data_IF_983362516525
#
_entry.id   IF_983362516525
#
_cell.length_a   1.000
_cell.length_b   1.000
_cell.length_c   1.000
_cell.angle_alpha   90.00
_cell.angle_beta   90.00
_cell.angle_gamma   90.00
#
_symmetry.space_group_name_H-M   'P 1'
#
loop_
_entity.id
_entity.type
_entity.pdbx_description
1 polymer ?
#
# COMPACT_ATOMS: atom_id res chain seq x y z
N UNK A 1 68.49 -1.87 -5.35
CA UNK A 1 67.09 -2.52 -5.69
C UNK A 1 66.30 -2.30 -4.28
N UNK A 2 65.25 -1.30 -4.29
CA UNK A 2 64.31 -1.52 -3.17
C UNK A 2 62.92 -1.29 -3.63
N UNK A 3 62.30 -2.00 -3.09
CA UNK A 3 60.66 -2.67 -3.26
C UNK A 3 59.87 -0.99 -3.52
N UNK A 4 58.90 -1.48 -4.88
CA UNK A 4 58.05 -0.50 -4.71
C UNK A 4 56.59 -0.91 -3.90
N UNK A 5 56.18 -0.42 -2.99
CA UNK A 5 55.18 -0.97 -2.22
C UNK A 5 53.69 0.57 -2.49
N UNK A 6 53.21 -0.21 -4.25
CA UNK A 6 51.85 0.41 -4.33
C UNK A 6 50.81 0.45 -3.01
N UNK A 7 50.16 1.68 -2.61
CA UNK A 7 49.21 1.59 -1.73
C UNK A 7 47.84 1.16 -2.44
N UNK A 8 47.18 0.78 -2.07
CA UNK A 8 45.90 0.35 -3.21
C UNK A 8 44.73 1.41 -2.68
N UNK A 9 43.91 1.38 -3.74
CA UNK A 9 42.66 2.88 -3.33
C UNK A 9 42.24 2.36 -2.10
N UNK A 10 41.62 3.65 -1.42
CA UNK A 10 39.97 4.18 -0.68
C UNK A 10 39.37 3.71 -2.05
N UNK A 11 38.67 2.82 -1.79
CA UNK A 11 37.06 2.22 -2.03
C UNK A 11 36.17 2.61 -0.88
N UNK A 12 35.62 3.44 -1.17
CA UNK A 12 34.32 4.11 -0.42
C UNK A 12 33.40 3.04 -0.85
N UNK A 13 33.26 2.27 -0.01
CA UNK A 13 31.98 1.33 0.32
C UNK A 13 30.73 2.47 0.60
N UNK A 14 29.87 2.98 -0.51
CA UNK A 14 28.65 3.22 0.14
C UNK A 14 27.82 2.06 -0.10
N UNK A 15 27.60 1.62 1.33
CA UNK A 15 26.49 1.34 2.00
C UNK A 15 25.19 1.89 1.42
N UNK A 16 25.01 1.06 0.45
CA UNK A 16 23.34 1.05 0.11
C UNK A 16 22.49 0.95 1.25
N UNK A 17 21.72 1.68 2.01
CA UNK A 17 21.12 1.59 3.21
C UNK A 17 19.52 1.15 2.73
N UNK A 18 19.60 -0.33 2.45
CA UNK A 18 17.94 -1.04 2.38
C UNK A 18 17.50 -0.48 3.23
N UNK A 19 16.36 0.98 3.27
CA UNK A 19 15.75 0.52 4.45
C UNK A 19 14.41 -0.13 4.34
N UNK A 20 14.06 -1.03 5.26
CA UNK A 20 12.94 -1.52 4.96
C UNK A 20 11.96 -0.84 5.02
N UNK A 21 11.16 -0.49 3.46
CA UNK A 21 9.87 -0.36 3.56
C UNK A 21 9.15 -1.05 4.61
N UNK A 22 8.86 -0.43 5.94
CA UNK A 22 8.11 -0.82 6.81
C UNK A 22 6.70 -0.77 6.61
N UNK A 23 6.02 -1.42 5.35
CA UNK A 23 4.53 -1.66 5.48
C UNK A 23 3.86 -2.08 6.92
N UNK A 24 2.37 -1.03 6.66
CA UNK A 24 1.76 -1.20 8.05
C UNK A 24 0.89 -2.58 8.44
N UNK A 25 0.58 -2.54 6.79
CA UNK A 25 -0.13 -4.11 6.87
C UNK A 25 -0.62 -4.01 5.39
N UNK A 26 -1.90 -4.68 5.23
CA UNK A 26 -2.70 -5.43 4.06
C UNK A 26 -4.21 -5.23 3.77
N UNK A 27 -4.74 -4.59 2.86
CA UNK A 27 -6.22 -4.57 2.64
C UNK A 27 -6.52 -5.20 1.76
N UNK A 28 -7.07 -6.42 1.87
CA UNK A 28 -7.68 -7.14 0.63
C UNK A 28 -9.20 -6.88 0.13
N UNK A 29 -9.78 -6.12 -1.04
CA UNK A 29 -10.44 -5.55 -1.02
C UNK A 29 -11.29 -6.26 -2.46
N UNK A 30 -12.82 -6.66 -1.91
CA UNK A 30 -13.21 -6.85 -3.25
C UNK A 30 -14.15 -6.33 -3.47
N UNK A 31 -14.30 -6.23 -5.02
CA UNK A 31 -15.56 -5.44 -5.48
C UNK A 31 -16.98 -5.86 -5.90
N UNK A 32 -17.60 -5.29 -5.17
CA UNK A 32 -19.34 -5.76 -5.49
C UNK A 32 -20.01 -4.77 -5.90
N UNK A 33 -19.53 -3.80 -6.11
CA UNK A 33 -20.28 -2.26 -6.79
C UNK A 33 -21.19 -2.57 -8.39
N UNK A 34 -20.88 -4.07 -8.99
CA UNK A 34 -21.18 -3.97 -10.66
C UNK A 34 -20.12 -3.30 -11.34
N UNK A 35 -19.42 -2.22 -10.90
CA UNK A 35 -18.44 -1.43 -11.42
C UNK A 35 -17.24 -1.81 -11.40
N UNK A 36 -15.86 -1.02 -12.52
CA UNK A 36 -14.82 -1.23 -11.93
C UNK A 36 -14.35 -0.15 -10.85
N UNK A 37 -13.80 0.18 -9.93
CA UNK A 37 -13.27 1.20 -8.87
C UNK A 37 -11.95 1.30 -8.74
N UNK A 38 -11.62 1.85 -8.38
CA UNK A 38 -9.80 2.23 -7.72
C UNK A 38 -10.33 3.03 -6.38
N UNK A 39 -9.25 1.57 -5.13
CA UNK A 39 -9.32 2.36 -3.93
C UNK A 39 -7.98 3.69 -3.72
N UNK A 40 -7.96 4.08 -2.92
CA UNK A 40 -7.25 5.36 -2.24
C UNK A 40 -7.20 5.35 -0.94
N UNK A 41 -6.17 5.30 -0.60
CA UNK A 41 -5.55 4.96 0.92
C UNK A 41 -4.61 5.99 1.54
N UNK A 42 -5.42 6.89 2.33
CA UNK A 42 -4.76 8.10 3.10
C UNK A 42 -4.92 9.69 1.92
N UNK A 43 -4.55 10.30 2.47
CA UNK A 43 -5.11 11.21 1.57
C UNK A 43 -4.54 11.28 -0.15
N UNK A 44 -5.31 11.57 -1.16
CA UNK A 44 -5.18 10.93 -2.62
C UNK A 44 -4.35 9.56 -2.91
N UNK A 45 -4.16 8.64 -1.63
CA UNK A 45 -3.60 7.49 -1.86
C UNK A 45 -2.28 7.53 -1.27
N UNK A 46 -1.75 8.34 -0.91
CA UNK A 46 -0.72 8.76 -0.04
C UNK A 46 -0.18 7.56 1.06
N UNK A 47 -1.10 6.47 1.10
CA UNK A 47 -0.76 5.33 2.42
C UNK A 47 -0.34 4.52 1.19
N UNK A 48 -1.11 4.26 0.38
CA UNK A 48 -1.72 2.77 -0.79
C UNK A 48 -2.82 3.52 -1.78
N UNK A 49 -2.48 3.14 -2.84
CA UNK A 49 -3.91 3.02 -3.78
C UNK A 49 -3.30 1.81 -4.64
N UNK A 50 -4.79 1.41 -5.25
CA UNK A 50 -5.04 0.35 -6.21
C UNK A 50 -4.67 1.38 -8.10
N UNK A 51 -4.35 0.11 -8.52
CA UNK A 51 -5.32 0.32 -10.42
C UNK A 51 -6.80 0.22 -10.32
N UNK A 52 -7.33 -0.43 -11.29
CA UNK A 52 -8.24 -0.48 -11.51
C UNK A 52 -8.95 -1.74 -11.35
N UNK A 53 -9.90 -2.41 -10.18
CA UNK A 53 -10.38 -3.34 -9.71
C UNK A 53 -11.69 -3.79 -10.64
N UNK A 54 -11.40 -4.77 -11.61
CA UNK A 54 -12.73 -4.88 -12.31
C UNK A 54 -14.18 -5.53 -11.31
N UNK A 55 -15.24 -5.31 -11.71
CA UNK A 55 -16.41 -6.16 -11.03
C UNK A 55 -15.96 -7.83 -10.49
N UNK A 56 -16.39 -8.00 -9.39
CA UNK A 56 -16.34 -9.64 -8.76
C UNK A 56 -14.98 -10.06 -8.63
N UNK A 57 -13.68 -8.82 -8.43
CA UNK A 57 -12.26 -8.94 -8.62
C UNK A 57 -12.09 -8.83 -6.67
N UNK A 58 -10.74 -9.31 -6.87
CA UNK A 58 -10.24 -8.69 -5.12
C UNK A 58 -8.96 -8.11 -5.99
N UNK A 59 -8.14 -7.07 -4.92
CA UNK A 59 -7.35 -6.96 -5.56
C UNK A 59 -6.16 -6.44 -3.44
N UNK A 60 -5.35 -7.00 -3.47
CA UNK A 60 -4.37 -6.64 -2.04
C UNK A 60 -3.38 -5.55 -2.38
N UNK A 61 -4.22 -4.42 -1.29
CA UNK A 61 -3.44 -3.23 -1.44
C UNK A 61 -2.71 -3.57 0.04
N UNK A 62 -1.21 -2.92 -0.29
CA UNK A 62 -0.15 -2.68 1.03
C UNK A 62 -0.05 -1.29 1.49
N UNK A 63 -0.69 -0.94 2.28
CA UNK A 63 -0.63 0.64 3.19
C UNK A 63 0.61 0.34 4.41
N UNK A 64 1.21 2.02 4.16
CA UNK A 64 1.99 2.08 4.33
C UNK A 64 2.24 2.73 5.57
N UNK A 65 1.31 3.10 6.02
CA UNK A 65 1.30 3.88 7.29
C UNK A 65 0.13 3.32 8.54
N UNK A 66 1.06 3.19 9.67
CA UNK A 66 0.82 2.56 10.67
C UNK A 66 -1.25 3.84 11.76
N UNK A 67 -1.52 3.10 12.03
CA UNK A 67 -2.84 4.13 12.53
C UNK A 67 -3.70 4.01 11.94
N UNK A 68 -4.75 4.53 11.87
CA UNK A 68 -6.04 5.20 11.31
C UNK A 68 -5.88 6.03 10.11
N UNK A 69 -5.80 4.70 9.02
CA UNK A 69 -5.69 5.10 7.34
C UNK A 69 -7.47 5.52 6.87
N UNK A 70 -7.92 6.09 6.20
CA UNK A 70 -8.93 6.52 5.72
C UNK A 70 -8.78 5.57 4.30
N UNK A 71 -9.75 4.70 3.92
CA UNK A 71 -9.53 4.50 2.36
C UNK A 71 -11.01 4.45 1.83
N UNK A 72 -10.72 5.48 0.80
CA UNK A 72 -12.19 5.41 -0.70
C UNK A 72 -12.02 4.86 -2.10
N UNK A 73 -13.20 4.15 -1.88
CA UNK A 73 -13.51 3.26 -3.25
C UNK A 73 -14.11 4.19 -4.21
N UNK A 74 -13.37 4.57 -4.96
CA UNK A 74 -14.27 5.67 -6.57
C UNK A 74 -13.97 4.91 -7.68
N UNK A 75 -15.45 5.37 -8.40
CA UNK A 75 -15.84 4.07 -9.74
C UNK A 75 -14.81 5.12 -10.44
N UNK A 76 -15.11 4.37 -12.20
CA UNK A 76 -14.33 5.29 -13.16
C UNK A 76 -14.98 6.81 -13.35
N UNK A 77 -15.21 6.97 -13.06
CA UNK A 77 -15.45 8.56 -13.39
C UNK A 77 -15.20 9.19 -12.59
N UNK A 78 -14.71 8.75 -11.20
CA UNK A 78 -14.23 9.47 -10.18
C UNK A 78 -14.98 9.48 -9.28
N UNK A 79 -16.29 9.37 -9.05
CA UNK A 79 -17.54 9.47 -8.09
C UNK A 79 -16.86 8.55 -6.90
N UNK A 80 -17.21 9.03 -5.27
CA UNK A 80 -17.00 8.12 -4.45
C UNK A 80 -18.34 7.37 -4.37
N UNK A 81 -17.56 5.93 -4.08
CA UNK A 81 -18.54 4.77 -4.37
C UNK A 81 -18.54 4.27 -2.86
N UNK A 82 -17.77 4.28 -2.22
CA UNK A 82 -17.70 3.77 -0.44
C UNK A 82 -16.39 4.63 0.76
N UNK A 83 -16.72 4.87 1.20
CA UNK A 83 -15.75 5.20 2.23
C UNK A 83 -15.57 4.45 3.59
N UNK A 84 -14.25 3.70 3.75
CA UNK A 84 -14.02 3.21 5.32
C UNK A 84 -12.79 3.81 5.57
N UNK A 85 -12.71 3.45 7.36
CA UNK A 85 -11.57 3.42 7.94
C UNK A 85 -10.73 2.48 8.86
N UNK A 86 -9.65 2.08 8.45
CA UNK A 86 -8.97 1.13 8.75
C UNK A 86 -7.96 1.75 10.19
N UNK A 87 -7.88 0.39 11.17
CA UNK A 87 -6.55 0.93 11.81
C UNK A 87 -5.46 0.29 12.01
N UNK A 88 -3.97 -0.30 11.27
CA UNK A 88 -3.39 -0.54 11.08
C UNK A 88 -2.17 -0.79 11.77
N UNK A 89 -2.16 -1.59 12.95
CA UNK A 89 -0.82 -1.55 14.20
C UNK A 89 -0.11 -3.11 14.10
N UNK A 90 0.50 -3.13 15.05
CA UNK A 90 1.83 -4.66 15.26
C UNK A 90 0.34 -5.95 15.26
N UNK A 91 -0.76 -5.64 15.56
CA UNK A 91 -1.93 -6.68 15.77
C UNK A 91 -2.88 -6.97 15.22
N UNK A 92 -3.24 -5.77 14.30
CA UNK A 92 -4.14 -5.44 13.19
C UNK A 92 -3.29 -5.13 12.07
N UNK A 93 -3.10 -6.26 11.47
CA UNK A 93 -2.37 -5.77 9.87
C UNK A 93 -2.88 -6.22 8.71
N UNK A 94 -4.10 -6.73 8.64
CA UNK A 94 -4.31 -7.19 7.95
C UNK A 94 -6.38 -6.81 7.97
N UNK A 95 -6.78 -6.87 6.76
CA UNK A 95 -8.24 -6.33 6.55
C UNK A 95 -8.70 -6.85 5.31
N UNK A 96 -10.27 -7.44 5.18
CA UNK A 96 -10.81 -7.43 4.41
C UNK A 96 -11.74 -6.62 3.68
N UNK A 97 -12.07 -5.52 3.11
CA UNK A 97 -13.08 -5.17 2.60
C UNK A 97 -13.68 -5.49 1.38
N UNK A 98 -15.35 -5.53 1.79
CA UNK A 98 -16.00 -5.96 0.29
C UNK A 98 -16.83 -4.30 -0.12
N UNK A 99 -16.52 -3.94 -1.01
CA UNK A 99 -16.84 -2.58 -1.77
C UNK A 99 -18.36 -2.36 -2.46
N UNK A 100 -19.46 -2.17 -1.99
CA UNK A 100 -20.65 -2.20 -2.23
C UNK A 100 -21.55 -3.05 -1.91
N UNK A 101 -20.99 -4.11 -0.75
CA UNK A 101 -21.80 -4.56 0.16
C UNK A 101 -21.90 -3.96 1.64
N UNK A 102 -22.89 -3.21 2.27
CA UNK A 102 -23.45 -2.72 3.22
C UNK A 102 -24.30 -3.92 4.01
N UNK A 103 -23.10 -4.74 4.08
CA UNK A 103 -23.54 -5.93 5.63
C UNK A 103 -23.92 -4.79 6.68
N UNK A 104 -24.66 -4.25 6.87
CA UNK A 104 -25.06 -3.45 8.48
C UNK A 104 -25.41 -5.16 8.93
N UNK A 105 -24.48 -5.19 10.19
CA UNK A 105 -25.17 -5.64 10.96
C UNK A 105 -24.99 -5.03 12.53
#
# INVERSE_FOLDING_TARGET
MQNTMKRYGLGVLAGMLIVPMAWAGHLEIHNETGTSIRVLCGHDGHHGHTGSIHPNHHYNLTVNHHGGTRCVAKDHDGYTVETRRFHFDHHNNYYTWYVGTHHDA
#
